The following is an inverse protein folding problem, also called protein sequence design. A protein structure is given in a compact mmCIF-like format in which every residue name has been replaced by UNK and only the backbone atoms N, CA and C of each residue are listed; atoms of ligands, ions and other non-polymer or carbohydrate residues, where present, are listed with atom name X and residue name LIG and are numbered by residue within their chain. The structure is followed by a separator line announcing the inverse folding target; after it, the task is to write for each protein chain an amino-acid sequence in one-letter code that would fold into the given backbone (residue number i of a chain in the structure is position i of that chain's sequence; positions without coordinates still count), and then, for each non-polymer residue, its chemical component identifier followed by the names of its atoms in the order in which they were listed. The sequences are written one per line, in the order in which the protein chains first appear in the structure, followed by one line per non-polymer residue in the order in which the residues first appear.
data_IF_538740744343
#
_entry.id   IF_538740744343
#
_cell.length_a   1.000
_cell.length_b   1.000
_cell.length_c   1.000
_cell.angle_alpha   90.00
_cell.angle_beta   90.00
_cell.angle_gamma   90.00
#
_symmetry.space_group_name_H-M   'P 1'
#
loop_
_entity.id
_entity.type
_entity.pdbx_description
1 polymer ?
#
# COMPACT_ATOMS: atom_id res chain seq x y z
N UNK A 1 -13.57 22.80 17.37
CA UNK A 1 -12.19 23.50 17.18
C UNK A 1 -11.34 22.02 16.87
N UNK A 2 -10.73 21.64 15.45
CA UNK A 2 -10.11 20.96 14.98
C UNK A 2 -9.03 21.22 15.37
N UNK A 3 -8.35 20.04 16.40
CA UNK A 3 -6.75 20.23 16.71
C UNK A 3 -6.04 19.48 15.44
N UNK A 4 -4.75 18.90 15.66
CA UNK A 4 -3.88 18.55 14.33
C UNK A 4 -4.35 16.91 14.06
N UNK A 5 -4.68 16.37 15.31
CA UNK A 5 -5.27 15.03 15.05
C UNK A 5 -6.68 14.92 14.24
N UNK A 6 -7.13 16.32 14.94
CA UNK A 6 -8.99 16.03 13.64
C UNK A 6 -8.38 16.20 12.63
N UNK A 7 -7.59 16.62 12.01
CA UNK A 7 -7.14 17.43 10.68
C UNK A 7 -6.79 15.70 9.86
N UNK A 8 -5.70 15.25 11.05
CA UNK A 8 -5.03 14.09 10.02
C UNK A 8 -6.15 13.11 10.29
N UNK A 9 -7.10 12.29 11.51
CA UNK A 9 -8.30 11.55 10.94
C UNK A 9 -9.01 11.87 9.73
N UNK A 10 -9.53 13.14 9.48
CA UNK A 10 -10.34 13.24 8.24
C UNK A 10 -10.15 14.03 6.98
N UNK A 11 -8.41 13.38 6.59
CA UNK A 11 -7.90 13.37 5.73
C UNK A 11 -8.17 12.64 4.91
N UNK A 12 -7.84 12.76 3.66
CA UNK A 12 -7.76 11.30 2.44
C UNK A 12 -6.47 10.65 2.55
N UNK A 13 -6.67 9.47 2.17
CA UNK A 13 -5.54 8.70 2.25
C UNK A 13 -5.60 7.84 0.98
N UNK A 14 -4.47 7.90 -0.21
CA UNK A 14 -4.42 6.79 -0.55
C UNK A 14 -4.20 5.38 -0.35
N UNK A 15 -5.42 4.05 -0.16
CA UNK A 15 -5.92 2.66 0.20
C UNK A 15 -4.63 2.42 -1.62
N UNK A 16 -3.65 1.67 -1.25
CA UNK A 16 -3.18 1.17 -1.87
C UNK A 16 -3.17 0.09 -1.79
N UNK A 17 -3.60 -0.95 -3.12
CA UNK A 17 -3.76 -2.63 -2.73
C UNK A 17 -3.00 -2.66 -3.65
N UNK A 18 -2.37 -4.52 -3.66
CA UNK A 18 -1.65 -4.70 -4.98
C UNK A 18 -2.36 -5.51 -5.70
N UNK A 19 -2.72 -5.59 -7.41
CA UNK A 19 -3.65 -6.63 -8.10
C UNK A 19 -3.42 -7.88 -7.78
N UNK A 20 -4.31 -8.53 -6.67
CA UNK A 20 -3.87 -9.84 -6.46
C UNK A 20 -4.94 -10.92 -7.10
N UNK A 21 -4.64 -11.98 -7.74
CA UNK A 21 -5.63 -13.29 -8.30
C UNK A 21 -6.64 -13.66 -7.19
N UNK A 22 -7.54 -14.63 -7.84
CA UNK A 22 -8.03 -15.64 -6.96
C UNK A 22 -9.01 -14.84 -5.73
N UNK A 23 -9.56 -15.50 -5.15
CA UNK A 23 -10.36 -14.78 -3.99
C UNK A 23 -10.19 -14.32 -2.88
N UNK A 24 -8.69 -14.22 -2.29
CA UNK A 24 -8.23 -13.14 -1.68
C UNK A 24 -8.22 -11.75 -2.08
N UNK A 25 -7.93 -11.67 -3.67
CA UNK A 25 -7.53 -10.33 -4.47
C UNK A 25 -9.08 -9.71 -4.32
N UNK A 26 -10.14 -10.52 -4.95
CA UNK A 26 -11.12 -10.51 -5.24
C UNK A 26 -12.17 -9.72 -4.09
N UNK A 27 -11.43 -10.71 -2.56
CA UNK A 27 -11.79 -10.05 -1.43
C UNK A 27 -11.29 -8.58 -0.71
N UNK A 28 -9.93 -8.59 -0.55
CA UNK A 28 -9.29 -6.99 -0.50
C UNK A 28 -9.66 -6.10 -1.54
N UNK A 29 -10.04 -6.20 -2.71
CA UNK A 29 -10.63 -5.08 -3.45
C UNK A 29 -12.05 -4.61 -3.12
N UNK A 30 -13.41 -5.42 -3.01
CA UNK A 30 -14.51 -5.29 -2.50
C UNK A 30 -13.97 -4.71 -0.96
N UNK A 31 -13.32 -4.52 0.12
CA UNK A 31 -13.17 -4.32 0.90
C UNK A 31 -12.29 -2.70 1.19
N UNK A 32 -11.24 -2.84 -0.01
CA UNK A 32 -10.92 -1.04 -0.33
C UNK A 32 -11.80 -0.80 -0.75
N UNK A 33 -13.20 -0.75 -1.99
CA UNK A 33 -13.83 -0.14 -2.35
C UNK A 33 -14.96 0.35 -1.39
N UNK A 34 -15.37 0.11 -0.08
CA UNK A 34 -16.12 -0.10 0.95
C UNK A 34 -14.85 0.83 1.76
N UNK A 35 -13.74 1.17 2.21
CA UNK A 35 -12.65 2.03 2.63
C UNK A 35 -12.54 3.05 1.95
N UNK A 36 -12.72 3.02 0.84
CA UNK A 36 -12.99 4.52 -0.11
C UNK A 36 -14.44 4.80 -0.75
N UNK A 37 -15.54 4.40 -0.19
CA UNK A 37 -16.80 5.47 -0.42
C UNK A 37 -17.10 7.11 0.51
N UNK A 38 -18.10 7.74 0.30
CA UNK A 38 -17.95 8.86 0.93
C UNK A 38 -17.99 8.83 1.89
N UNK A 39 -16.86 9.72 2.62
CA UNK A 39 -17.42 10.01 4.40
C UNK A 39 -17.65 11.17 4.84
N UNK A 40 -19.19 11.20 5.14
CA UNK A 40 -19.59 12.57 6.03
C UNK A 40 -18.24 13.16 6.70
N UNK A 41 -18.19 14.51 6.43
CA UNK A 41 -17.43 15.37 7.20
C UNK A 41 -16.20 14.82 7.30
N UNK A 42 -15.36 14.30 5.98
CA UNK A 42 -14.21 13.74 5.94
C UNK A 42 -13.91 14.17 4.45
N UNK A 43 -12.40 13.79 4.08
CA UNK A 43 -11.88 13.73 2.64
C UNK A 43 -12.11 12.32 2.51
N UNK A 44 -12.43 12.41 1.36
CA UNK A 44 -12.67 10.61 0.58
C UNK A 44 -10.96 10.05 0.54
N UNK A 45 -10.85 8.69 0.58
CA UNK A 45 -10.05 7.97 0.07
C UNK A 45 -9.78 7.84 -1.16
N UNK A 46 -8.72 7.53 -1.92
CA UNK A 46 -8.33 7.17 -3.17
C UNK A 46 -8.08 5.83 -3.09
N UNK A 47 -8.85 4.69 -3.65
CA UNK A 47 -8.54 3.35 -4.10
C UNK A 47 -7.37 3.23 -5.43
N UNK A 48 -6.22 2.61 -4.84
CA UNK A 48 -5.19 2.58 -5.95
C UNK A 48 -5.01 1.16 -5.65
N UNK A 49 -5.15 0.52 -7.52
CA UNK A 49 -4.17 -0.53 -7.55
C UNK A 49 -3.04 -0.62 -8.10
N UNK A 50 -2.13 -1.61 -7.63
CA UNK A 50 -0.84 -1.77 -7.98
C UNK A 50 -0.42 -2.87 -8.89
N UNK A 51 0.08 -3.17 -9.91
CA UNK A 51 0.69 -4.40 -10.46
C UNK A 51 1.50 -4.82 -9.44
N UNK A 52 1.42 -6.31 -8.66
CA UNK A 52 2.07 -7.19 -7.94
C UNK A 52 3.40 -7.51 -9.11
N UNK A 53 3.50 -7.67 -10.29
CA UNK A 53 4.88 -8.01 -10.69
C UNK A 53 5.70 -7.75 -10.14
N UNK A 54 7.18 -8.68 -10.40
CA UNK A 54 8.17 -8.19 -9.88
C UNK A 54 8.72 -7.80 -8.47
N UNK A 55 7.55 -7.84 -7.59
CA UNK A 55 7.52 -7.55 -6.77
C UNK A 55 7.82 -8.52 -5.52
N UNK A 56 8.15 -9.74 -5.28
CA UNK A 56 8.62 -10.60 -4.94
C UNK A 56 10.32 -10.84 -5.19
N UNK A 57 10.71 -10.82 -6.20
CA UNK A 57 12.27 -10.71 -6.67
C UNK A 57 12.56 -9.36 -6.00
N UNK A 58 11.93 -8.49 -6.13
CA UNK A 58 12.56 -6.96 -5.64
C UNK A 58 12.90 -7.42 -4.12
N UNK A 59 11.73 -7.75 -3.11
CA UNK A 59 12.18 -8.10 -1.67
C UNK A 59 12.72 -9.04 -1.43
N UNK A 60 13.38 -9.86 -1.98
CA UNK A 60 14.21 -10.75 -1.68
C UNK A 60 15.86 -10.00 -2.30
N UNK A 61 15.64 -9.55 -3.54
CA UNK A 61 17.00 -8.87 -3.53
C UNK A 61 17.34 -8.06 -2.82
N UNK A 62 16.32 -7.28 -2.38
CA UNK A 62 16.49 -6.15 -0.96
C UNK A 62 17.04 -6.80 0.31
N UNK A 63 16.50 -8.03 0.38
CA UNK A 63 17.09 -9.19 1.44
C UNK A 63 18.61 -9.25 1.67
N UNK A 64 19.12 -9.91 0.18
CA UNK A 64 20.26 -10.16 -0.45
C UNK A 64 21.19 -9.07 -0.76
N UNK A 65 21.03 -7.61 -0.64
CA UNK A 65 21.78 -6.60 -1.08
C UNK A 65 22.21 -6.02 0.72
N UNK A 66 21.03 -5.95 1.25
CA UNK A 66 21.18 -5.31 2.94
C UNK A 66 21.57 -6.32 3.78
N UNK A 67 21.55 -7.60 3.74
CA UNK A 67 21.72 -8.46 4.41
C UNK A 67 20.87 -8.86 5.67
N UNK A 68 19.48 -8.09 5.90
CA UNK A 68 18.79 -8.08 6.75
C UNK A 68 17.25 -8.82 5.90
N UNK A 69 17.16 -9.66 7.34
CA UNK A 69 15.97 -10.61 7.04
C UNK A 69 14.71 -10.04 7.00
N UNK A 70 13.51 -9.29 6.12
CA UNK A 70 12.33 -8.76 6.33
C UNK A 70 11.04 -9.91 7.18
N UNK A 71 10.53 -9.43 8.28
CA UNK A 71 9.88 -9.67 9.08
C UNK A 71 8.60 -8.90 9.54
N UNK A 72 7.28 -9.61 9.62
CA UNK A 72 6.28 -9.01 10.30
C UNK A 72 5.71 -9.74 11.00
N UNK A 73 5.46 -9.00 12.06
CA UNK A 73 4.33 -10.39 13.39
C UNK A 73 5.21 -11.31 13.37
N UNK A 74 6.95 -11.50 13.56
CA UNK A 74 7.37 -12.72 13.93
C UNK A 74 7.34 -13.58 12.21
N UNK A 75 6.67 -13.26 11.26
CA UNK A 75 6.44 -14.11 9.73
C UNK A 75 7.56 -13.63 8.81
N UNK A 76 8.48 -14.16 8.43
CA UNK A 76 9.32 -14.21 7.14
C UNK A 76 8.13 -13.71 5.56
N UNK A 77 9.35 -13.33 5.35
CA UNK A 77 8.55 -13.02 3.68
C UNK A 77 8.12 -14.50 3.08
N UNK A 78 8.51 -15.23 2.94
CA UNK A 78 7.69 -16.63 2.30
C UNK A 78 6.70 -17.18 3.03
N UNK A 79 6.74 -17.31 4.71
CA UNK A 79 5.07 -16.66 5.94
C UNK A 79 4.16 -16.50 5.23
N UNK A 80 4.88 -14.86 5.13
CA UNK A 80 3.40 -13.95 5.05
C UNK A 80 3.75 -12.84 3.49
N UNK A 81 3.68 -13.52 2.52
CA UNK A 81 4.29 -12.96 1.13
C UNK A 81 2.87 -11.89 0.75
N UNK A 82 1.71 -12.26 0.96
CA UNK A 82 0.39 -11.15 1.12
C UNK A 82 1.03 -9.56 1.33
N UNK A 83 1.33 -9.94 3.01
CA UNK A 83 1.85 -8.64 3.91
C UNK A 83 2.86 -7.82 3.18
N UNK A 84 3.86 -8.51 2.97
CA UNK A 84 5.06 -7.93 2.26
C UNK A 84 4.40 -7.27 0.69
N UNK A 85 4.00 -7.87 -0.18
CA UNK A 85 3.55 -7.85 -1.24
C UNK A 85 2.84 -6.30 -1.32
N UNK A 86 2.22 -6.32 -0.46
CA UNK A 86 0.89 -5.25 0.14
C UNK A 86 1.73 -3.82 0.54
N UNK A 87 2.92 -3.99 1.11
CA UNK A 87 3.40 -3.20 1.76
C UNK A 87 4.81 -2.38 0.20
N UNK A 88 4.83 -3.53 -0.22
CA UNK A 88 6.02 -3.22 -1.84
C UNK A 88 5.34 -2.54 -2.52
N UNK A 89 3.93 -2.76 -2.72
CA UNK A 89 3.13 -2.11 -3.70
C UNK A 89 2.59 -0.77 -3.34
N UNK A 90 2.44 -0.13 -2.16
CA UNK A 90 2.74 0.90 -1.69
C UNK A 90 4.03 1.75 -1.70
N UNK A 91 5.22 0.84 -1.63
CA UNK A 91 6.67 1.60 -1.72
C UNK A 91 6.40 2.09 -3.46
N UNK A 92 6.49 1.51 -4.29
CA UNK A 92 6.14 1.76 -5.51
C UNK A 92 5.08 2.56 -6.08
N UNK A 93 3.51 2.95 -4.82
CA UNK A 93 2.72 3.86 -5.19
C UNK A 93 3.88 5.38 -5.03
N UNK A 94 4.43 5.34 -4.22
CA UNK A 94 4.99 6.45 -3.71
C UNK A 94 5.82 6.53 -4.51
N UNK A 95 6.88 6.32 -5.07
CA UNK A 95 8.06 6.11 -5.83
C UNK A 95 7.58 7.21 -6.73
N UNK A 96 6.59 6.22 -7.39
CA UNK A 96 5.97 7.25 -8.65
C UNK A 96 5.20 8.49 -8.62
N UNK A 97 4.34 8.78 -7.23
CA UNK A 97 4.42 10.45 -7.15
C UNK A 97 5.69 10.60 -7.11
N UNK A 98 6.55 10.63 -6.28
CA UNK A 98 7.91 11.81 -6.01
C UNK A 98 8.48 12.01 -7.30
N UNK A 99 8.80 10.70 -8.67
CA UNK A 99 9.13 10.65 -9.74
C UNK A 99 8.16 11.83 -10.49
N UNK A 100 6.93 12.09 -10.51
CA UNK A 100 5.82 12.67 -11.03
C UNK A 100 6.11 13.93 -10.71
N UNK A 101 6.10 13.75 -8.71
CA UNK A 101 6.05 16.09 -8.23
C UNK A 101 8.16 16.15 -8.88
N UNK A 102 8.66 15.28 -8.75
CA UNK A 102 10.47 16.15 -9.67
C UNK A 102 10.20 16.38 -11.32
N UNK A 103 8.68 15.63 -12.02
CA UNK A 103 8.93 16.31 -13.39
C UNK A 103 8.28 17.53 -13.34
N UNK A 104 7.81 17.92 -12.34
CA UNK A 104 6.55 19.10 -12.56
C UNK A 104 6.74 20.06 -11.66
N UNK A 105 8.16 20.12 -11.22
CA UNK A 105 9.15 21.02 -10.04
C UNK A 105 10.05 21.77 -10.78
#
# INVERSE_FOLDING_TARGET
SMTAYGRVALAGADVVIPILEGALGAQVRREAEVLCEPRPGAAQHRLVEVPADGLMELLRAAEAETGVRLSTMRRGLDEDTAAFIAAAAAGRHVRRILDAEAVHG
#
